data_IF_512213191742
#
_entry.id   IF_512213191742
#
_cell.length_a   1.000
_cell.length_b   1.000
_cell.length_c   1.000
_cell.angle_alpha   90.00
_cell.angle_beta   90.00
_cell.angle_gamma   90.00
#
_symmetry.space_group_name_H-M   'P 1'
#
loop_
_entity.id
_entity.type
_entity.pdbx_description
1 polymer ?
#
# COMPACT_ATOMS: atom_id res chain seq x y z
N UNK A 1 -33.76 -66.42 28.19
CA UNK A 1 -33.17 -65.45 26.70
C UNK A 1 -33.28 -64.00 26.83
N UNK A 2 -31.78 -63.59 27.27
CA UNK A 2 -32.03 -62.56 27.56
C UNK A 2 -30.99 -61.78 26.06
N UNK A 3 -32.16 -60.82 25.56
CA UNK A 3 -31.69 -60.03 24.40
C UNK A 3 -30.91 -58.62 24.86
N UNK A 4 -29.76 -58.82 24.62
CA UNK A 4 -28.76 -57.89 24.98
C UNK A 4 -29.22 -56.65 23.92
N UNK A 5 -29.76 -55.35 24.63
CA UNK A 5 -29.67 -54.05 23.09
C UNK A 5 -28.96 -53.81 23.08
N UNK A 6 -28.61 -53.48 21.66
CA UNK A 6 -27.39 -52.78 21.46
C UNK A 6 -27.80 -51.46 21.35
N UNK A 7 -27.06 -50.80 21.47
CA UNK A 7 -27.47 -49.07 21.45
C UNK A 7 -26.99 -48.74 20.60
N UNK A 8 -27.16 -48.06 19.58
CA UNK A 8 -26.84 -47.22 18.62
C UNK A 8 -25.60 -45.88 18.80
N UNK A 9 -24.90 -46.28 18.77
CA UNK A 9 -23.32 -45.18 19.06
C UNK A 9 -23.62 -44.25 17.55
N UNK A 10 -24.64 -42.91 18.22
CA UNK A 10 -24.53 -42.08 17.17
C UNK A 10 -22.88 -41.74 17.18
N UNK A 11 -22.40 -41.64 15.91
CA UNK A 11 -21.17 -41.11 15.38
C UNK A 11 -21.43 -39.82 15.27
N UNK A 12 -21.09 -38.69 16.13
CA UNK A 12 -21.22 -37.36 15.47
C UNK A 12 -19.73 -36.95 14.91
N UNK A 13 -20.22 -37.06 13.39
CA UNK A 13 -19.16 -36.17 12.44
C UNK A 13 -18.76 -35.19 12.54
N UNK A 14 -18.63 -33.96 13.40
CA UNK A 14 -17.73 -32.54 13.54
C UNK A 14 -17.59 -32.57 12.31
N UNK A 15 -18.22 -32.07 11.66
CA UNK A 15 -17.29 -31.21 10.03
C UNK A 15 -16.65 -29.89 10.39
N UNK A 16 -15.79 -30.06 10.33
CA UNK A 16 -15.05 -28.88 11.27
C UNK A 16 -14.90 -28.44 9.13
N UNK A 17 -15.67 -27.46 9.23
CA UNK A 17 -15.74 -26.59 7.52
C UNK A 17 -14.46 -25.50 8.68
N UNK A 18 -13.20 -26.04 7.76
CA UNK A 18 -12.01 -24.98 8.08
C UNK A 18 -12.15 -23.83 6.74
N UNK A 19 -13.21 -22.44 7.34
CA UNK A 19 -13.09 -21.63 6.32
C UNK A 19 -11.41 -20.77 6.30
N UNK A 20 -11.34 -21.45 4.80
CA UNK A 20 -9.90 -20.82 4.57
C UNK A 20 -10.09 -19.14 4.49
N UNK A 21 -10.11 -18.53 5.30
CA UNK A 21 -9.95 -17.08 4.89
C UNK A 21 -9.08 -16.79 4.05
N UNK A 22 -8.73 -17.01 2.97
CA UNK A 22 -8.49 -16.23 1.67
C UNK A 22 -8.07 -14.78 2.08
N UNK A 23 -6.76 -14.70 3.03
CA UNK A 23 -7.00 -12.88 3.10
C UNK A 23 -6.42 -12.14 1.68
N UNK A 24 -7.46 -11.49 0.60
CA UNK A 24 -6.87 -11.45 -0.13
C UNK A 24 -6.19 -10.23 0.00
N UNK A 25 -5.14 -9.50 -0.48
CA UNK A 25 -4.22 -8.64 -0.82
C UNK A 25 -5.82 -7.70 -1.08
N UNK A 26 -5.32 -6.05 -0.12
CA UNK A 26 -6.03 -5.13 -0.63
C UNK A 26 -5.82 -4.79 -2.00
N UNK A 27 -7.13 -4.30 -2.15
CA UNK A 27 -6.99 -3.50 -3.26
C UNK A 27 -6.62 -1.81 -3.29
N UNK A 28 -5.74 -1.34 -4.54
CA UNK A 28 -5.64 -0.22 -4.23
C UNK A 28 -7.18 0.91 -4.37
N UNK A 29 -8.22 0.73 -4.70
CA UNK A 29 -9.54 1.13 -4.25
C UNK A 29 -9.53 0.99 -2.65
N UNK A 30 -9.43 0.26 -2.16
CA UNK A 30 -9.64 -0.31 -0.56
C UNK A 30 -8.97 0.49 0.56
N UNK A 31 -7.79 1.04 -0.17
CA UNK A 31 -6.86 1.79 0.90
C UNK A 31 -7.44 2.59 1.23
N UNK A 32 -7.63 3.36 2.63
CA UNK A 32 -7.87 4.61 3.73
C UNK A 32 -6.76 5.14 4.23
N UNK A 33 -5.97 4.10 5.00
CA UNK A 33 -4.63 4.50 5.67
C UNK A 33 -3.47 4.22 5.16
N UNK A 34 -2.58 4.94 5.13
CA UNK A 34 -0.88 4.45 4.24
C UNK A 34 -0.06 5.59 5.66
N UNK A 35 0.52 4.79 6.02
CA UNK A 35 1.83 5.02 6.47
C UNK A 35 3.35 5.39 5.44
N UNK A 36 3.74 6.23 5.60
CA UNK A 36 4.72 6.86 5.07
C UNK A 36 6.29 6.29 5.79
N UNK A 37 7.14 5.30 5.25
CA UNK A 37 7.99 5.04 5.74
C UNK A 37 9.33 6.17 5.47
N UNK A 38 10.28 6.53 6.51
CA UNK A 38 11.27 7.40 6.04
C UNK A 38 12.36 7.31 4.96
N UNK A 39 12.57 8.35 4.23
CA UNK A 39 12.92 8.04 2.99
C UNK A 39 14.32 9.29 3.16
N UNK A 40 15.21 8.72 2.49
CA UNK A 40 16.45 10.12 2.25
C UNK A 40 16.19 11.24 1.85
N UNK A 41 16.65 11.88 1.99
CA UNK A 41 16.29 13.79 1.37
C UNK A 41 15.56 14.10 1.38
N UNK A 42 14.47 13.83 2.79
CA UNK A 42 13.38 13.88 3.23
C UNK A 42 11.80 14.08 2.06
N UNK A 43 12.32 13.01 1.43
CA UNK A 43 11.19 12.72 0.08
C UNK A 43 9.99 12.27 0.54
N UNK A 44 10.25 11.47 2.09
CA UNK A 44 8.88 11.16 2.47
C UNK A 44 8.06 12.41 3.75
N UNK A 45 8.80 13.58 3.26
CA UNK A 45 8.14 14.72 4.03
C UNK A 45 7.25 15.31 2.36
N UNK A 46 7.75 15.54 1.31
CA UNK A 46 6.86 16.18 0.16
C UNK A 46 6.13 14.80 0.50
N UNK A 47 5.89 13.75 0.17
CA UNK A 47 5.26 12.86 -0.19
C UNK A 47 4.06 13.00 0.50
N UNK A 48 4.14 13.16 1.77
CA UNK A 48 3.21 12.84 2.75
C UNK A 48 2.00 14.59 2.48
N UNK A 49 3.16 15.52 2.58
CA UNK A 49 2.43 16.38 1.89
C UNK A 49 1.83 16.51 0.69
N UNK A 50 1.60 15.90 -0.29
CA UNK A 50 1.63 15.71 -1.93
C UNK A 50 -0.02 14.41 -1.09
N UNK A 51 0.19 13.99 -0.38
CA UNK A 51 -0.75 13.13 -0.40
C UNK A 51 -1.69 13.73 0.54
N UNK A 52 -1.81 14.52 1.43
CA UNK A 52 -2.70 15.36 2.43
C UNK A 52 -3.43 16.65 1.45
N UNK A 53 -2.54 16.97 0.23
CA UNK A 53 -3.40 17.97 -1.00
C UNK A 53 -3.70 17.07 -2.11
N UNK A 54 -3.34 16.30 -2.30
CA UNK A 54 -4.54 15.94 -3.74
C UNK A 54 -5.12 14.96 -3.27
N UNK A 55 -5.16 14.36 -1.81
CA UNK A 55 -6.18 13.05 -1.62
C UNK A 55 -7.36 13.66 -0.57
N UNK A 56 -7.15 15.22 -0.36
CA UNK A 56 -8.28 15.98 0.14
C UNK A 56 -8.84 15.33 1.15
N UNK A 57 -8.44 14.61 2.47
CA UNK A 57 -8.79 14.11 3.22
C UNK A 57 -9.47 12.68 3.11
N UNK A 58 -9.88 12.60 1.76
CA UNK A 58 -10.37 10.81 1.55
C UNK A 58 -9.25 9.26 1.74
N UNK A 59 -8.05 10.32 2.30
CA UNK A 59 -6.94 9.24 2.50
C UNK A 59 -6.33 9.74 4.13
N UNK A 60 -6.27 8.99 4.91
CA UNK A 60 -5.64 9.43 6.37
C UNK A 60 -3.81 9.03 6.52
N UNK A 61 -3.12 9.56 6.90
CA UNK A 61 -2.01 9.63 7.21
C UNK A 61 -1.74 9.04 8.84
N UNK A 62 -1.10 7.94 8.59
CA UNK A 62 -1.02 7.08 10.21
C UNK A 62 0.63 7.49 10.84
N UNK A 63 0.68 7.68 11.44
CA UNK A 63 2.21 7.75 12.02
C UNK A 63 2.79 6.22 12.81
N UNK A 64 1.78 4.91 12.05
CA UNK A 64 2.68 3.83 12.93
C UNK A 64 2.48 2.76 11.47
N UNK A 65 3.29 2.22 11.57
CA UNK A 65 2.93 1.13 10.19
C UNK A 65 1.66 -0.38 10.65
N UNK A 66 1.74 -0.52 11.90
CA UNK A 66 0.83 -1.25 12.29
C UNK A 66 -0.93 -0.77 11.73
N UNK A 67 -1.04 0.54 11.92
CA UNK A 67 -2.15 1.09 11.78
C UNK A 67 -2.69 1.54 10.11
N UNK A 68 -1.62 0.83 9.16
CA UNK A 68 -1.88 1.26 7.88
C UNK A 68 -2.41 0.38 7.39
N UNK A 69 -2.95 0.48 6.24
CA UNK A 69 -3.91 -0.37 5.29
C UNK A 69 -2.88 -0.68 3.88
N UNK A 70 -1.65 0.32 4.06
CA UNK A 70 -0.43 -0.27 3.37
C UNK A 70 0.37 1.30 3.52
N UNK A 71 1.65 0.22 3.28
CA UNK A 71 2.79 1.45 3.56
C UNK A 71 3.59 1.83 2.46
N UNK A 72 3.49 3.31 1.85
CA UNK A 72 4.71 4.04 1.22
C UNK A 72 6.23 3.79 1.45
N UNK A 73 7.16 3.65 0.56
CA UNK A 73 8.43 3.20 1.07
C UNK A 73 9.18 3.16 -0.35
N UNK A 74 10.24 3.79 0.15
CA UNK A 74 11.40 4.19 -1.15
C UNK A 74 11.97 2.71 -1.54
N UNK A 75 12.27 2.38 -2.68
CA UNK A 75 12.94 1.25 -3.52
C UNK A 75 14.56 1.65 -3.61
N UNK A 76 14.39 2.84 -4.41
CA UNK A 76 15.70 3.76 -4.86
C UNK A 76 15.30 4.99 -4.97
N UNK A 77 16.48 5.70 -4.29
CA UNK A 77 16.16 7.34 -3.74
C UNK A 77 17.20 8.13 -4.66
N UNK A 78 18.06 7.00 -5.90
CA UNK A 78 18.88 7.83 -7.06
C UNK A 78 19.96 7.93 -6.05
N UNK A 79 20.98 7.80 -7.14
CA UNK A 79 22.19 8.55 -6.34
C UNK A 79 22.24 10.10 -6.93
N UNK A 80 23.02 10.86 -5.97
CA UNK A 80 22.97 12.05 -5.69
C UNK A 80 23.00 13.10 -6.96
N UNK A 81 23.70 12.46 -8.73
CA UNK A 81 23.67 13.10 -10.02
C UNK A 81 22.12 13.03 -10.75
N UNK A 82 20.85 11.78 -10.01
CA UNK A 82 19.74 11.81 -10.64
C UNK A 82 18.73 11.88 -9.39
N UNK A 83 17.94 12.93 -10.15
CA UNK A 83 16.45 13.32 -9.23
C UNK A 83 15.41 12.19 -9.59
N UNK A 84 16.58 11.17 -9.95
CA UNK A 84 15.26 9.85 -9.86
C UNK A 84 14.79 9.41 -8.68
N UNK A 85 13.52 9.11 -8.55
CA UNK A 85 13.02 7.86 -6.84
C UNK A 85 11.90 7.18 -7.69
N UNK A 86 12.22 5.39 -6.92
CA UNK A 86 11.07 4.65 -7.09
C UNK A 86 10.43 4.43 -5.72
N UNK A 87 9.37 4.49 -5.55
CA UNK A 87 8.75 4.72 -4.50
C UNK A 87 7.40 3.48 -4.50
N UNK A 88 7.68 2.27 -3.88
CA UNK A 88 6.71 1.42 -3.46
C UNK A 88 5.68 1.16 -2.56
N UNK A 89 4.00 1.11 -2.61
CA UNK A 89 3.14 1.32 -1.64
C UNK A 89 3.04 -0.19 -1.80
N UNK A 90 3.11 -1.07 -0.69
CA UNK A 90 3.24 -2.32 0.08
C UNK A 90 1.91 -2.52 0.81
N UNK A 91 1.51 -3.80 1.09
CA UNK A 91 0.59 -4.05 1.58
C UNK A 91 1.38 -4.22 3.35
N UNK A 92 0.61 -4.42 4.38
CA UNK A 92 1.21 -3.65 6.23
C UNK A 92 2.34 -5.22 6.09
N UNK A 93 2.03 -6.03 5.31
CA UNK A 93 3.09 -7.43 5.67
C UNK A 93 4.33 -6.85 5.02
N UNK A 94 4.24 -6.14 3.88
CA UNK A 94 5.46 -5.70 3.45
C UNK A 94 5.78 -7.16 2.08
N UNK A 95 5.20 -7.74 2.18
CA UNK A 95 5.25 -8.83 1.00
C UNK A 95 5.03 -8.55 -0.19
N UNK A 96 3.87 -7.96 -0.68
CA UNK A 96 2.87 -7.97 -1.74
C UNK A 96 2.97 -5.81 -2.18
N UNK A 97 3.70 -5.96 -3.51
CA UNK A 97 3.35 -4.58 -3.61
C UNK A 97 2.08 -4.60 -4.75
N UNK A 98 1.37 -3.08 -3.84
CA UNK A 98 0.39 -3.01 -4.57
C UNK A 98 0.19 -1.70 -5.87
N UNK A 99 1.28 -1.16 -5.33
CA UNK A 99 1.42 -0.50 -6.45
C UNK A 99 3.21 0.00 -6.88
N UNK A 100 3.53 0.76 -7.84
CA UNK A 100 4.88 0.61 -8.17
C UNK A 100 4.99 2.57 -8.78
N UNK A 101 5.80 3.84 -8.16
CA UNK A 101 5.73 4.53 -9.32
C UNK A 101 7.86 5.10 -9.07
N UNK A 102 7.42 5.52 -10.43
CA UNK A 102 9.04 5.92 -10.21
C UNK A 102 9.23 7.39 -11.52
N UNK A 103 9.55 8.17 -10.60
CA UNK A 103 9.66 9.71 -11.43
C UNK A 103 10.88 10.33 -11.47
N UNK A 104 11.56 11.31 -12.12
CA UNK A 104 12.82 12.06 -12.02
C UNK A 104 13.12 12.47 -13.17
N UNK A 105 14.15 12.96 -14.02
CA UNK A 105 14.87 13.69 -14.41
C UNK A 105 14.26 13.46 -16.19
N UNK A 106 14.10 12.54 -16.64
CA UNK A 106 13.95 11.93 -17.40
C UNK A 106 12.07 12.59 -18.38
N UNK A 107 11.71 12.42 -17.01
CA UNK A 107 10.18 12.99 -17.65
C UNK A 107 9.82 14.80 -17.77
N UNK A 108 11.32 15.34 -18.59
CA UNK A 108 11.04 16.09 -18.90
C UNK A 108 10.04 17.55 -19.22
N UNK A 109 9.05 16.62 -20.20
CA UNK A 109 8.04 17.29 -20.05
C UNK A 109 6.78 18.11 -19.08
N UNK A 110 6.95 17.31 -18.19
CA UNK A 110 5.95 17.51 -16.60
C UNK A 110 6.60 18.17 -15.63
N UNK A 111 7.88 18.65 -15.59
CA UNK A 111 8.74 19.20 -15.14
C UNK A 111 9.07 20.79 -15.30
N UNK A 112 8.40 21.39 -14.86
CA UNK A 112 8.44 23.40 -15.38
C UNK A 112 9.86 23.99 -14.43
N UNK A 113 10.84 23.62 -14.73
CA UNK A 113 11.88 23.92 -14.13
C UNK A 113 11.86 24.74 -13.37
N UNK A 114 11.44 25.35 -13.32
CA UNK A 114 11.22 26.66 -12.79
C UNK A 114 11.03 26.07 -10.69
N UNK A 115 10.95 24.84 -10.70
CA UNK A 115 10.63 24.31 -9.21
C UNK A 115 10.53 23.44 -8.65
N UNK A 116 11.93 22.61 -9.59
CA UNK A 116 11.65 21.29 -10.14
C UNK A 116 12.83 20.58 -9.12
N UNK A 117 12.45 20.13 -8.08
CA UNK A 117 12.99 19.53 -6.88
C UNK A 117 12.45 18.28 -6.28
N UNK A 118 12.78 17.56 -5.38
CA UNK A 118 11.74 16.27 -4.66
C UNK A 118 10.25 16.91 -4.59
N UNK A 119 9.79 18.13 -4.38
CA UNK A 119 8.69 18.11 -4.15
C UNK A 119 7.88 17.69 -5.88
N UNK A 120 8.50 18.49 -7.00
CA UNK A 120 7.95 18.15 -8.29
C UNK A 120 7.94 16.38 -8.33
N UNK A 121 9.19 16.10 -8.06
CA UNK A 121 8.91 14.12 -8.25
C UNK A 121 7.78 13.72 -7.07
N UNK A 122 7.85 14.13 -6.12
CA UNK A 122 6.71 14.03 -4.62
C UNK A 122 5.32 14.10 -5.94
N UNK A 123 5.17 15.25 -5.69
CA UNK A 123 3.69 15.63 -6.53
C UNK A 123 3.38 14.33 -7.99
N UNK A 124 4.38 14.42 -8.83
CA UNK A 124 4.04 13.62 -9.88
C UNK A 124 3.57 12.12 -9.38
N UNK A 125 4.52 11.71 -8.38
CA UNK A 125 4.01 10.12 -7.97
C UNK A 125 3.00 9.93 -7.40
N UNK A 126 2.65 11.14 -6.62
CA UNK A 126 1.14 11.22 -5.90
C UNK A 126 -0.18 10.95 -6.83
N UNK A 127 0.22 12.09 -7.89
CA UNK A 127 -0.97 12.40 -8.99
C UNK A 127 -1.17 10.70 -9.84
N UNK A 128 0.04 9.93 -10.17
CA UNK A 128 -0.11 8.96 -10.68
C UNK A 128 -0.10 7.91 -9.40
N UNK A 129 -0.29 7.47 -8.39
CA UNK A 129 -0.98 7.09 -7.19
C UNK A 129 -2.23 6.96 -6.75
N UNK A 130 -2.81 8.30 -7.38
CA UNK A 130 -4.21 8.52 -7.09
C UNK A 130 -4.71 8.19 -8.15
N UNK A 131 -4.24 8.73 -9.38
CA UNK A 131 -4.92 8.20 -10.77
C UNK A 131 -5.28 6.59 -10.52
N UNK A 132 -4.26 5.60 -10.59
CA UNK A 132 -4.69 4.47 -10.47
C UNK A 132 -5.27 4.14 -9.04
N UNK A 133 -5.41 4.42 -8.28
CA UNK A 133 -6.95 4.34 -7.15
C UNK A 133 -7.81 4.15 -7.90
N UNK A 134 -8.06 5.38 -8.98
CA UNK A 134 -9.36 6.08 -9.54
C UNK A 134 -9.72 5.16 -10.69
N UNK A 135 -8.77 4.21 -11.22
CA UNK A 135 -8.79 2.78 -12.14
C UNK A 135 -9.91 2.04 -11.75
N UNK A 136 -10.84 1.71 -12.80
CA UNK A 136 -12.06 0.68 -11.87
C UNK A 136 -11.20 -0.69 -13.22
#
# INVERSE_FOLDING_TARGET
MSYKRISPVAISVVVFASILCLAQAPSLASIRKIYVEPMDNHLDQYLTSEISRQFHGTMELVTSPGAADAILKGVNLGAQTTNQATVNLVDPSGKVVLWSGTAGDRDKKFLDIKHGGLEAVAGHMIHSLHKAMQAK
#
